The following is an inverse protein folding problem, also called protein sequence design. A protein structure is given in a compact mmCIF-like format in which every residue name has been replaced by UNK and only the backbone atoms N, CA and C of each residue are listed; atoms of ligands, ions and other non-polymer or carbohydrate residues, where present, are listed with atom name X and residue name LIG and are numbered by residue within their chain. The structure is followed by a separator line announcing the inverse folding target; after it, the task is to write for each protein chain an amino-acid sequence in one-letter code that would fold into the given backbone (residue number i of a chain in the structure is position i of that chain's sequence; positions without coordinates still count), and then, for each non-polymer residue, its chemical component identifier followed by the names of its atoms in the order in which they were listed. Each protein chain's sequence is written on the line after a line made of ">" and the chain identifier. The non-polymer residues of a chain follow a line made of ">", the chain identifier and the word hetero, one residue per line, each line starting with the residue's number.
data_IF_693815058751
#
_entry.id   IF_693815058751
#
_cell.length_a   1.000
_cell.length_b   1.000
_cell.length_c   1.000
_cell.angle_alpha   90.00
_cell.angle_beta   90.00
_cell.angle_gamma   90.00
#
_symmetry.space_group_name_H-M   'P 1'
#
loop_
_entity.id
_entity.type
_entity.pdbx_description
1 polymer ?
#
# COMPACT_ATOMS: atom_id res chain seq x y z
N UNK A 1 -12.07 -9.25 2.93
CA UNK A 1 -12.97 -10.83 1.98
C UNK A 1 -12.38 -10.60 0.84
N UNK A 2 -11.63 -11.19 0.01
CA UNK A 2 -11.10 -11.48 -0.79
C UNK A 2 -11.50 -12.30 -2.23
N UNK A 3 -12.04 -11.76 -3.07
CA UNK A 3 -12.35 -12.52 -3.88
C UNK A 3 -11.55 -13.29 -5.42
N UNK A 4 -10.99 -15.03 -5.03
CA UNK A 4 -10.47 -15.58 -5.85
C UNK A 4 -10.49 -15.75 -7.23
N UNK A 5 -10.05 -15.70 -8.39
CA UNK A 5 -10.13 -16.24 -9.89
C UNK A 5 -9.30 -17.23 -10.04
N UNK A 6 -9.18 -18.37 -10.44
CA UNK A 6 -8.15 -18.72 -11.28
C UNK A 6 -8.05 -18.42 -12.55
N UNK A 7 -6.77 -18.00 -12.87
CA UNK A 7 -6.47 -18.13 -14.43
C UNK A 7 -5.82 -19.23 -15.27
N UNK A 8 -5.61 -18.91 -16.43
CA UNK A 8 -4.93 -20.57 -17.00
C UNK A 8 -3.31 -20.33 -16.64
N UNK A 9 -2.93 -21.79 -16.30
CA UNK A 9 -1.72 -21.74 -15.27
C UNK A 9 -2.26 -21.75 -14.15
N UNK A 10 -1.41 -22.43 -13.34
CA UNK A 10 -1.50 -22.23 -11.82
C UNK A 10 -1.78 -21.35 -11.11
N UNK A 11 -1.97 -20.03 -11.51
CA UNK A 11 -2.07 -19.05 -10.63
C UNK A 11 -3.27 -18.70 -10.54
N UNK A 12 -3.33 -17.88 -9.39
CA UNK A 12 -4.71 -17.20 -8.44
C UNK A 12 -4.66 -15.92 -8.26
N UNK A 13 -5.68 -15.20 -8.86
CA UNK A 13 -5.53 -13.79 -8.70
C UNK A 13 -6.66 -13.40 -7.69
N UNK A 14 -5.96 -12.60 -6.48
CA UNK A 14 -7.01 -12.33 -5.28
C UNK A 14 -7.19 -10.55 -5.75
N UNK A 15 -8.58 -10.37 -5.15
CA UNK A 15 -8.61 -9.21 -5.41
C UNK A 15 -9.37 -8.92 -3.67
N UNK A 16 -8.77 -7.68 -3.37
CA UNK A 16 -9.12 -7.09 -2.04
C UNK A 16 -10.26 -5.92 -2.22
N UNK A 17 -11.79 -6.54 -1.21
CA UNK A 17 -12.55 -5.70 -1.69
C UNK A 17 -12.54 -4.36 -1.14
N UNK A 18 -11.48 -4.04 -0.11
CA UNK A 18 -12.13 -2.90 1.17
C UNK A 18 -10.60 -2.54 1.01
N UNK A 19 -10.33 -1.93 0.12
CA UNK A 19 -9.18 -0.77 -0.14
C UNK A 19 -9.25 0.32 -0.38
N UNK A 20 -8.41 1.34 0.05
CA UNK A 20 -8.69 2.00 0.35
C UNK A 20 -8.60 3.21 -0.73
N UNK A 21 -9.48 3.71 -1.26
CA UNK A 21 -10.01 4.55 -2.51
C UNK A 21 -9.39 5.92 -2.31
N UNK A 22 -8.64 6.78 -3.23
CA UNK A 22 -8.38 8.29 -3.49
C UNK A 22 -9.39 8.55 -3.78
N UNK A 23 -10.07 9.79 -3.50
CA UNK A 23 -11.02 10.50 -3.35
C UNK A 23 -10.84 11.79 -4.17
N UNK A 24 -9.45 12.13 -4.50
CA UNK A 24 -9.34 13.20 -5.68
C UNK A 24 -8.62 12.46 -6.99
N UNK A 25 -8.29 13.63 -8.18
CA UNK A 25 -7.88 12.97 -9.18
C UNK A 25 -6.25 13.36 -9.04
N UNK A 26 -5.58 13.69 -8.07
CA UNK A 26 -3.94 13.80 -7.94
C UNK A 26 -2.94 12.94 -7.00
N UNK A 27 -3.87 11.78 -6.22
CA UNK A 27 -2.94 11.32 -5.19
C UNK A 27 -3.03 10.04 -5.83
N UNK A 28 -3.34 9.68 -7.34
CA UNK A 28 -3.11 8.37 -7.26
C UNK A 28 -1.39 7.52 -7.61
N UNK A 29 -0.85 8.60 -7.74
CA UNK A 29 0.72 8.24 -7.74
C UNK A 29 1.33 7.87 -5.89
N UNK A 30 0.70 9.09 -4.99
CA UNK A 30 0.80 8.76 -3.42
C UNK A 30 0.06 7.14 -3.36
N UNK A 31 -1.24 6.99 -3.62
CA UNK A 31 -1.92 5.95 -2.71
C UNK A 31 -1.22 4.45 -3.74
N UNK A 32 -0.22 4.59 -5.02
CA UNK A 32 -0.06 3.10 -5.97
C UNK A 32 1.72 3.30 -4.93
N UNK A 33 2.38 3.97 -4.99
CA UNK A 33 3.70 4.09 -3.87
C UNK A 33 3.60 3.52 -2.37
N UNK A 34 2.34 4.54 -1.86
CA UNK A 34 2.48 3.55 -0.29
C UNK A 34 1.83 2.36 -0.37
N UNK A 35 0.93 1.59 -1.39
CA UNK A 35 0.74 0.41 -1.46
C UNK A 35 1.66 -0.81 -1.93
N UNK A 36 2.65 -0.10 -2.89
CA UNK A 36 3.89 -0.70 -2.45
C UNK A 36 4.85 -0.90 -1.38
N UNK A 37 4.95 0.25 -0.71
CA UNK A 37 6.01 0.56 -0.27
C UNK A 37 5.23 -0.61 1.53
N UNK A 38 3.90 -0.45 1.71
CA UNK A 38 3.61 -1.34 2.48
C UNK A 38 2.95 -2.96 2.14
N UNK A 39 3.32 -3.18 0.69
CA UNK A 39 3.20 -4.67 0.21
C UNK A 39 4.65 -5.09 0.27
N UNK A 40 5.41 -4.67 0.46
CA UNK A 40 7.07 -4.45 0.19
C UNK A 40 7.76 -5.08 1.91
N UNK A 41 6.88 -4.39 2.61
CA UNK A 41 7.36 -4.56 4.16
C UNK A 41 6.43 -5.49 4.66
N UNK A 42 5.53 -6.01 4.59
CA UNK A 42 4.64 -7.42 4.80
C UNK A 42 3.27 -6.26 5.80
N UNK A 43 3.37 -5.05 5.78
CA UNK A 43 2.38 -3.89 6.68
C UNK A 43 0.75 -3.70 6.06
N UNK A 44 0.38 -4.27 7.42
CA UNK A 44 -1.24 -4.21 6.97
C UNK A 44 -1.29 -2.66 5.98
N UNK A 45 -1.92 -2.76 4.84
CA UNK A 45 -2.64 -1.36 4.65
C UNK A 45 -3.80 -0.99 5.17
N UNK A 46 -3.01 0.04 6.03
CA UNK A 46 -4.09 0.86 6.38
C UNK A 46 -4.08 2.53 6.35
N UNK A 47 -3.94 2.76 5.20
CA UNK A 47 -3.66 4.28 4.98
C UNK A 47 -5.12 4.89 4.23
N UNK A 48 -4.91 6.41 4.61
CA UNK A 48 -6.13 6.96 4.56
C UNK A 48 -6.29 8.13 2.90
N UNK A 49 -7.03 9.06 3.50
CA UNK A 49 -7.25 9.79 1.93
C UNK A 49 -6.54 11.54 2.76
N UNK A 50 -6.89 11.22 4.10
CA UNK A 50 -6.41 12.08 5.26
C UNK A 50 -4.92 12.20 5.14
N UNK A 51 -4.02 11.36 5.26
CA UNK A 51 -2.88 10.35 5.41
C UNK A 51 -1.85 11.27 3.90
N UNK A 52 -2.39 11.42 2.90
CA UNK A 52 -1.78 12.00 1.44
C UNK A 52 -1.31 12.98 1.57
N UNK A 53 -1.60 13.99 2.45
CA UNK A 53 -0.46 15.54 2.69
C UNK A 53 0.73 15.10 3.17
N UNK A 54 0.69 14.61 4.39
CA UNK A 54 1.75 13.72 5.29
C UNK A 54 2.58 13.01 4.37
N UNK A 55 2.25 12.09 3.38
CA UNK A 55 3.00 11.20 2.48
C UNK A 55 3.51 11.76 1.24
N UNK A 56 2.56 12.93 0.20
CA UNK A 56 3.37 13.90 -0.43
C UNK A 56 4.37 14.58 0.46
N UNK A 57 4.55 15.03 1.37
CA UNK A 57 5.58 15.67 2.00
C UNK A 57 6.81 14.90 2.27
N UNK A 58 6.41 13.40 2.80
CA UNK A 58 7.11 12.10 3.08
C UNK A 58 7.71 12.08 1.85
N UNK A 59 7.52 11.94 0.19
CA UNK A 59 8.03 11.90 -0.64
C UNK A 59 8.68 12.67 -1.76
N UNK A 60 8.18 13.97 -1.38
CA UNK A 60 9.47 15.23 -1.69
C UNK A 60 10.32 14.85 -1.28
N UNK A 61 10.43 14.88 0.50
CA UNK A 61 11.94 14.51 1.34
C UNK A 61 12.89 13.31 0.53
N UNK A 62 12.06 12.44 0.39
CA UNK A 62 13.07 11.21 0.01
C UNK A 62 13.54 11.30 -1.20
N UNK A 63 13.36 12.13 -2.33
CA UNK A 63 13.04 12.31 -3.81
C UNK A 63 14.47 13.45 -3.67
N UNK A 64 14.13 14.27 -2.78
CA UNK A 64 15.23 15.85 -2.70
C UNK A 64 16.58 15.36 -2.29
N UNK A 65 16.29 14.23 -1.27
CA UNK A 65 17.56 13.84 0.06
C UNK A 65 17.82 12.29 -0.86
N UNK A 66 17.48 11.71 -1.84
CA UNK A 66 17.52 10.28 -2.68
C UNK A 66 17.58 9.12 -1.41
N UNK A 67 16.86 8.92 -0.44
CA UNK A 67 16.92 8.47 0.64
C UNK A 67 15.57 8.02 1.50
N UNK A 68 15.13 6.75 1.22
CA UNK A 68 13.92 6.54 1.51
C UNK A 68 13.86 6.35 3.24
N UNK A 69 13.12 7.04 3.62
CA UNK A 69 12.37 7.51 5.31
C UNK A 69 11.90 6.27 6.13
N UNK A 70 12.45 5.02 6.50
CA UNK A 70 12.15 4.13 7.49
C UNK A 70 10.99 4.67 7.98
N UNK A 71 9.65 4.85 7.86
CA UNK A 71 8.83 4.68 8.67
C UNK A 71 8.89 3.58 10.12
N UNK A 72 8.69 3.77 11.14
CA UNK A 72 8.42 2.65 12.43
C UNK A 72 7.25 1.82 11.50
N UNK A 73 6.97 0.49 11.94
CA UNK A 73 5.76 -0.41 11.46
C UNK A 73 4.47 0.52 11.99
N UNK A 74 2.90 0.21 11.15
CA UNK A 74 2.03 0.73 11.59
C UNK A 74 1.94 -0.63 12.66
N UNK A 75 1.22 -0.09 13.93
CA UNK A 75 0.94 -0.69 14.81
C UNK A 75 0.00 -2.48 15.25
N UNK A 76 0.28 -2.84 13.29
CA UNK A 76 -0.28 -3.85 12.94
C UNK A 76 0.60 -4.61 11.95
N UNK A 77 1.66 -5.74 12.14
CA UNK A 77 2.11 -6.86 11.06
C UNK A 77 0.66 -7.50 10.25
N UNK A 78 0.92 -7.52 8.97
CA UNK A 78 0.12 -8.43 8.52
C UNK A 78 -0.36 -9.76 9.15
N UNK A 79 -1.37 -10.16 9.71
CA UNK A 79 -1.42 -11.84 10.02
C UNK A 79 -0.58 -12.59 9.44
N UNK A 80 -0.01 -13.41 9.77
CA UNK A 80 1.04 -14.38 8.74
C UNK A 80 0.25 -15.39 8.24
N UNK A 81 -1.05 -15.25 8.62
CA UNK A 81 -1.98 -16.18 7.66
C UNK A 81 -2.16 -15.76 6.37
N UNK A 82 -1.85 -14.65 5.66
CA UNK A 82 -1.38 -14.22 4.68
C UNK A 82 -0.33 -15.04 3.85
N UNK A 83 -0.31 -16.01 3.73
CA UNK A 83 0.57 -16.84 2.80
C UNK A 83 0.38 -16.65 1.24
N UNK A 84 1.11 -16.09 0.50
CA UNK A 84 1.13 -16.09 -0.53
C UNK A 84 0.49 -17.52 -1.42
#
# INVERSE_FOLDING_TARGET
>A
MYAMKKLQANWTVGYWKSVPQQKNTNDCGVFICQFAKYLARQWLINLTQEDMPRFRQQMINEIKLNKLIVQSPPLTIMPISCSM
#
